data_IF_017877157967
#
_entry.id   IF_017877157967
#
_cell.length_a   1.000
_cell.length_b   1.000
_cell.length_c   1.000
_cell.angle_alpha   90.00
_cell.angle_beta   90.00
_cell.angle_gamma   90.00
#
_symmetry.space_group_name_H-M   'P 1'
#
loop_
_entity.id
_entity.type
_entity.pdbx_description
1 polymer ?
#
# COMPACT_ATOMS: atom_id res chain seq x y z
N UNK A 1 -32.16 10.71 -35.89
CA UNK A 1 -31.83 9.65 -35.44
C UNK A 1 -30.68 9.58 -34.38
N UNK A 2 -30.43 9.10 -32.81
CA UNK A 2 -29.05 8.98 -32.12
C UNK A 2 -28.60 8.00 -32.35
N UNK A 3 -27.91 7.54 -32.83
CA UNK A 3 -27.10 6.06 -32.85
C UNK A 3 -26.78 6.33 -31.30
N UNK A 4 -27.54 5.14 -30.61
CA UNK A 4 -26.75 4.74 -29.36
C UNK A 4 -25.68 3.90 -29.36
N UNK A 5 -24.34 4.38 -28.44
CA UNK A 5 -23.06 3.65 -28.86
C UNK A 5 -23.42 2.33 -27.70
N UNK A 6 -23.11 1.19 -28.35
CA UNK A 6 -23.52 0.38 -27.17
C UNK A 6 -22.25 -0.23 -26.25
N UNK A 7 -22.60 -0.32 -25.22
CA UNK A 7 -21.70 -0.23 -24.40
C UNK A 7 -20.87 -1.90 -24.33
N UNK A 8 -19.53 -1.60 -24.35
CA UNK A 8 -18.75 -2.85 -24.36
C UNK A 8 -18.55 -3.77 -23.03
N UNK A 9 -18.35 -4.61 -23.57
CA UNK A 9 -18.44 -5.97 -22.26
C UNK A 9 -17.52 -5.82 -21.12
N UNK A 10 -17.34 -6.76 -20.41
CA UNK A 10 -16.10 -6.32 -19.47
C UNK A 10 -15.24 -7.25 -19.81
N UNK A 11 -15.14 -8.19 -20.60
CA UNK A 11 -13.94 -8.93 -21.24
C UNK A 11 -13.63 -8.39 -22.57
N UNK A 12 -14.07 -7.20 -23.32
CA UNK A 12 -13.24 -6.40 -24.45
C UNK A 12 -12.46 -5.25 -23.66
N UNK A 13 -13.01 -4.94 -22.42
CA UNK A 13 -12.76 -3.72 -21.84
C UNK A 13 -11.27 -4.22 -21.14
N UNK A 14 -10.80 -5.09 -20.65
CA UNK A 14 -9.50 -5.21 -20.46
C UNK A 14 -8.53 -5.35 -21.11
N UNK A 15 -8.34 -6.50 -22.25
CA UNK A 15 -7.64 -6.33 -23.82
C UNK A 15 -7.05 -4.95 -24.05
N UNK A 16 -8.30 -4.05 -24.05
CA UNK A 16 -8.12 -2.76 -24.89
C UNK A 16 -7.15 -1.53 -23.57
N UNK A 17 -8.28 -2.01 -22.50
CA UNK A 17 -6.70 -1.60 -21.30
C UNK A 17 -5.20 -1.56 -21.05
N UNK A 18 -4.97 -3.08 -21.33
CA UNK A 18 -3.76 -3.30 -21.69
C UNK A 18 -3.07 -3.01 -22.89
N UNK A 19 -3.52 -2.98 -24.22
CA UNK A 19 -3.30 -2.60 -25.26
C UNK A 19 -2.77 -1.18 -25.08
N UNK A 20 -3.73 -0.47 -24.70
CA UNK A 20 -3.74 1.16 -24.18
C UNK A 20 -2.16 1.20 -23.38
N UNK A 21 -2.17 0.55 -22.35
CA UNK A 21 -1.28 0.78 -21.32
C UNK A 21 0.39 0.24 -21.97
N UNK A 22 0.22 -1.26 -22.92
CA UNK A 22 1.52 -1.07 -23.47
C UNK A 22 2.07 -0.30 -24.59
N UNK A 23 0.50 0.19 -25.48
CA UNK A 23 1.43 1.43 -26.19
C UNK A 23 1.65 2.18 -25.53
N UNK A 24 1.23 3.15 -23.93
CA UNK A 24 1.89 4.33 -23.65
C UNK A 24 3.76 3.92 -22.87
N UNK A 25 3.45 2.68 -22.53
CA UNK A 25 4.75 2.66 -22.34
C UNK A 25 5.68 2.48 -23.21
N UNK A 26 5.47 1.79 -24.71
CA UNK A 26 6.24 1.96 -25.78
C UNK A 26 6.80 3.27 -26.01
N UNK A 27 5.86 3.96 -25.73
CA UNK A 27 5.89 5.76 -26.42
C UNK A 27 6.55 6.32 -25.15
N UNK A 28 6.79 5.99 -23.75
CA UNK A 28 7.81 6.46 -23.03
C UNK A 28 9.12 6.11 -23.22
N UNK A 29 9.51 4.70 -23.67
CA UNK A 29 10.60 4.54 -24.06
C UNK A 29 11.21 4.87 -25.08
N UNK A 30 10.35 5.31 -26.47
CA UNK A 30 10.45 6.09 -27.47
C UNK A 30 11.14 7.33 -26.59
N UNK A 31 10.91 7.98 -25.80
CA UNK A 31 10.66 9.17 -25.54
C UNK A 31 12.08 9.79 -24.70
N UNK A 32 12.42 8.24 -24.24
CA UNK A 32 13.51 8.11 -23.17
C UNK A 32 15.01 7.76 -24.01
N UNK A 33 14.68 6.97 -24.87
CA UNK A 33 15.30 6.67 -25.94
C UNK A 33 16.10 7.96 -27.10
N UNK A 34 15.50 8.65 -27.08
CA UNK A 34 15.61 10.40 -27.74
C UNK A 34 16.16 11.41 -26.41
N UNK A 35 17.31 11.51 -26.57
CA UNK A 35 18.52 12.19 -25.49
C UNK A 35 17.28 13.99 -25.86
N UNK A 36 17.53 14.43 -27.02
CA UNK A 36 16.82 16.10 -27.45
C UNK A 36 15.44 16.20 -27.04
N UNK A 37 14.36 14.92 -27.08
CA UNK A 37 12.68 14.98 -26.86
C UNK A 37 13.33 14.64 -25.46
N UNK A 38 14.23 14.23 -24.38
CA UNK A 38 13.98 13.77 -23.15
C UNK A 38 14.04 15.00 -22.40
N UNK A 39 15.16 15.63 -22.76
CA UNK A 39 15.49 16.99 -22.25
C UNK A 39 14.34 17.47 -22.50
N UNK A 40 13.92 18.25 -23.35
CA UNK A 40 13.07 19.40 -23.91
C UNK A 40 11.47 18.59 -22.68
N UNK A 41 11.34 17.38 -22.87
CA UNK A 41 10.49 17.14 -21.59
C UNK A 41 11.08 17.44 -19.95
N UNK A 42 11.96 17.06 -19.96
CA UNK A 42 12.59 17.82 -18.28
C UNK A 42 12.35 19.23 -18.16
N UNK A 43 12.40 19.82 -19.49
CA UNK A 43 12.66 21.43 -19.54
C UNK A 43 11.42 22.20 -19.02
N UNK A 44 10.26 21.18 -19.75
CA UNK A 44 8.97 21.38 -19.76
C UNK A 44 8.02 21.34 -18.30
N UNK A 45 8.33 20.30 -17.75
CA UNK A 45 8.28 19.37 -16.69
C UNK A 45 8.68 20.17 -15.28
N UNK A 46 9.71 20.78 -15.54
CA UNK A 46 10.22 22.15 -14.68
C UNK A 46 10.00 23.54 -14.54
N UNK A 47 9.63 23.67 -16.36
CA UNK A 47 8.74 24.92 -16.09
C UNK A 47 7.37 24.54 -15.23
N UNK A 48 6.99 23.86 -15.85
CA UNK A 48 5.34 23.45 -15.16
C UNK A 48 5.43 23.44 -13.56
N UNK A 49 6.29 22.66 -12.75
CA UNK A 49 6.46 22.95 -11.54
C UNK A 49 6.56 24.26 -10.88
N UNK A 50 7.52 24.96 -11.28
CA UNK A 50 7.25 26.47 -11.11
C UNK A 50 6.26 27.24 -11.20
N UNK A 51 5.14 27.45 -12.25
CA UNK A 51 4.40 27.85 -12.37
C UNK A 51 3.01 27.07 -11.56
N UNK A 52 3.38 25.75 -11.35
CA UNK A 52 2.54 25.51 -9.90
C UNK A 52 3.10 25.80 -8.80
N UNK A 53 4.25 26.11 -8.41
CA UNK A 53 4.42 26.88 -7.07
C UNK A 53 4.18 28.22 -7.31
N UNK A 54 4.47 29.07 -8.09
CA UNK A 54 3.97 30.26 -8.13
C UNK A 54 2.42 30.69 -8.07
N UNK A 55 1.95 29.78 -8.95
CA UNK A 55 0.52 29.90 -8.48
C UNK A 55 -0.12 29.27 -7.42
N UNK A 56 0.87 28.92 -6.23
CA UNK A 56 0.44 28.55 -5.07
C UNK A 56 -0.24 27.02 -5.21
N UNK A 57 -0.59 25.81 -5.76
CA UNK A 57 -1.03 25.25 -5.82
C UNK A 57 0.06 24.18 -5.61
N UNK A 58 1.13 24.52 -5.11
CA UNK A 58 2.60 23.36 -4.90
C UNK A 58 3.16 24.59 -3.39
N UNK A 59 2.29 23.90 -2.47
CA UNK A 59 3.29 24.57 -1.10
C UNK A 59 4.68 23.47 -1.04
N UNK A 60 5.77 24.41 -0.24
CA UNK A 60 6.71 23.78 -0.08
C UNK A 60 6.95 23.49 1.42
N UNK A 61 7.53 22.57 2.38
CA UNK A 61 7.41 22.13 3.35
C UNK A 61 7.41 23.18 4.79
N UNK A 62 8.30 24.01 3.89
CA UNK A 62 8.40 25.48 4.97
C UNK A 62 7.22 26.25 5.28
N UNK A 63 6.26 26.01 4.05
CA UNK A 63 5.37 27.13 3.78
C UNK A 63 3.92 26.14 4.40
N UNK A 64 4.10 25.10 5.11
CA UNK A 64 3.09 24.12 5.80
C UNK A 64 2.96 23.88 6.67
N UNK A 65 1.53 24.68 7.19
CA UNK A 65 1.12 24.27 8.89
C UNK A 65 1.72 23.54 9.56
N UNK A 66 2.20 23.34 10.54
CA UNK A 66 2.63 22.78 11.46
C UNK A 66 2.16 21.05 11.35
N UNK A 67 0.43 21.78 11.88
CA UNK A 67 -0.44 19.52 11.39
C UNK A 67 -0.05 19.51 10.21
N UNK A 68 0.04 19.98 9.11
CA UNK A 68 -0.09 19.06 7.84
C UNK A 68 1.49 18.51 7.56
N UNK A 69 2.29 19.46 7.80
CA UNK A 69 3.86 18.80 8.08
C UNK A 69 3.84 17.64 8.78
N UNK A 70 3.04 17.60 10.09
CA UNK A 70 2.99 16.26 10.90
C UNK A 70 2.18 15.04 10.11
N UNK A 71 1.32 15.70 9.58
CA UNK A 71 0.32 14.94 8.39
C UNK A 71 0.72 13.76 7.77
N UNK A 72 1.97 15.07 6.86
CA UNK A 72 2.78 14.57 5.72
C UNK A 72 4.13 13.46 6.16
N UNK A 73 4.99 13.68 7.26
CA UNK A 73 5.53 12.80 7.87
C UNK A 73 5.11 11.89 8.70
N UNK A 74 4.00 11.48 8.86
CA UNK A 74 3.34 10.32 9.85
C UNK A 74 2.93 9.40 7.97
N UNK A 75 2.70 10.10 6.92
CA UNK A 75 2.11 9.83 5.35
C UNK A 75 3.54 8.84 5.47
N UNK A 76 4.70 9.75 5.25
CA UNK A 76 5.82 9.27 4.95
C UNK A 76 6.66 7.89 5.25
N UNK A 77 6.27 8.08 6.94
CA UNK A 77 6.27 6.70 7.38
C UNK A 77 6.08 5.54 7.02
N UNK A 78 4.34 5.97 7.02
CA UNK A 78 3.57 4.81 6.75
C UNK A 78 3.91 3.89 5.45
N UNK A 79 3.92 5.35 4.05
CA UNK A 79 4.46 4.50 3.21
C UNK A 79 6.14 4.06 3.05
N UNK A 80 6.85 4.18 3.72
CA UNK A 80 8.27 3.67 3.65
C UNK A 80 8.38 2.69 4.50
N UNK A 81 7.36 2.46 5.71
CA UNK A 81 7.11 1.05 5.96
C UNK A 81 6.61 -0.44 5.54
N UNK A 82 5.51 0.30 4.52
CA UNK A 82 4.90 -0.39 3.71
C UNK A 82 5.66 -1.36 2.48
N UNK A 83 6.64 0.09 1.97
CA UNK A 83 8.28 -0.58 1.05
C UNK A 83 8.73 -1.44 1.78
N UNK A 84 9.36 -1.01 2.83
CA UNK A 84 10.37 -2.28 3.39
C UNK A 84 9.84 -3.43 3.90
N UNK A 85 8.41 -3.61 4.18
CA UNK A 85 7.64 -4.99 4.30
C UNK A 85 7.58 -5.70 3.51
N UNK A 86 7.65 -5.34 1.82
CA UNK A 86 6.90 -5.12 0.67
C UNK A 86 8.47 -5.92 0.00
N UNK A 87 9.74 -5.51 0.48
CA UNK A 87 11.08 -6.02 -0.01
C UNK A 87 11.18 -6.95 0.97
N UNK A 88 11.12 -6.68 2.20
CA UNK A 88 11.44 -8.21 2.81
C UNK A 88 10.83 -9.20 2.84
N UNK A 89 9.39 -9.14 2.43
CA UNK A 89 8.53 -10.52 1.86
C UNK A 89 8.78 -10.60 0.48
N UNK A 90 8.94 -10.10 -0.38
CA UNK A 90 9.96 -10.04 -1.96
C UNK A 90 10.95 -11.06 -1.61
N UNK A 91 12.10 -10.82 -0.77
CA UNK A 91 13.62 -11.44 -0.25
C UNK A 91 13.47 -12.80 0.60
N UNK A 92 11.97 -12.67 1.36
CA UNK A 92 11.45 -14.31 1.86
C UNK A 92 11.33 -14.98 0.69
N UNK A 93 10.39 -14.56 0.09
CA UNK A 93 10.01 -15.51 -1.02
C UNK A 93 10.84 -16.02 -2.06
N UNK A 94 11.77 -15.06 -2.53
CA UNK A 94 12.82 -15.72 -3.45
C UNK A 94 13.66 -16.75 -3.01
N UNK A 95 14.28 -16.40 -1.44
CA UNK A 95 14.96 -17.21 -0.70
C UNK A 95 14.29 -18.65 -0.88
N UNK A 96 12.89 -18.96 0.03
CA UNK A 96 12.32 -20.07 0.14
C UNK A 96 12.16 -20.68 -1.51
N UNK A 97 11.93 -19.54 -2.76
CA UNK A 97 12.26 -20.27 -3.98
C UNK A 97 13.24 -21.09 -4.29
N UNK A 98 14.58 -20.19 -3.71
CA UNK A 98 15.75 -20.70 -4.05
C UNK A 98 16.46 -22.12 -2.97
N UNK A 99 15.88 -22.26 -1.83
CA UNK A 99 15.77 -23.27 -1.29
C UNK A 99 14.92 -24.65 -1.41
N UNK A 100 13.91 -24.00 -2.29
CA UNK A 100 12.37 -25.64 -2.77
C UNK A 100 12.76 -25.52 -4.44
N UNK A 101 14.20 -25.22 -5.28
CA UNK A 101 14.19 -25.02 -6.54
C UNK A 101 15.31 -26.20 -6.49
N UNK A 102 15.82 -27.22 -6.85
CA UNK A 102 16.79 -28.25 -7.18
C UNK A 102 17.80 -27.69 -8.16
N UNK A 103 18.93 -27.48 -7.67
CA UNK A 103 20.11 -27.43 -8.68
C UNK A 103 20.39 -27.68 -9.83
N UNK A 104 20.08 -27.03 -10.56
CA UNK A 104 20.68 -27.12 -12.29
C UNK A 104 21.54 -27.64 -12.84
N UNK A 105 22.35 -28.35 -12.01
CA UNK A 105 23.56 -29.52 -12.39
C UNK A 105 23.52 -29.99 -10.98
N UNK A 106 24.14 -31.55 -11.25
CA UNK A 106 24.89 -32.23 -10.05
C UNK A 106 25.69 -31.04 -9.46
N UNK A 107 25.77 -30.75 -8.27
CA UNK A 107 26.96 -29.97 -7.52
C UNK A 107 28.05 -31.40 -7.45
N UNK A 108 28.97 -31.13 -7.90
CA UNK A 108 30.26 -31.92 -8.05
C UNK A 108 30.20 -31.75 -5.91
N UNK A 109 29.71 -33.12 -5.11
CA UNK A 109 30.23 -33.11 -3.55
C UNK A 109 31.54 -32.40 -2.92
N UNK A 110 31.66 -30.88 -3.06
CA UNK A 110 32.72 -30.07 -2.30
C UNK A 110 33.37 -31.21 -0.77
N UNK A 111 34.19 -31.85 -0.88
CA UNK A 111 34.67 -32.40 0.30
C UNK A 111 35.31 -31.36 1.43
N UNK A 112 34.16 -30.80 2.03
CA UNK A 112 34.22 -29.85 3.24
C UNK A 112 33.32 -29.39 4.04
N UNK A 113 32.41 -30.26 4.54
CA UNK A 113 31.35 -30.35 5.48
C UNK A 113 32.15 -29.95 6.99
N UNK A 114 33.17 -28.70 6.99
CA UNK A 114 32.81 -28.41 8.40
C UNK A 114 31.43 -27.93 8.88
N UNK A 115 30.95 -28.97 9.98
CA UNK A 115 29.86 -28.70 10.89
C UNK A 115 29.95 -27.27 11.34
N UNK A 116 28.87 -26.39 11.47
CA UNK A 116 29.06 -25.32 12.60
C UNK A 116 27.44 -24.95 12.90
N UNK A 117 27.19 -26.30 13.37
CA UNK A 117 26.16 -25.99 14.58
C UNK A 117 26.42 -26.15 15.78
N UNK A 118 25.67 -25.27 16.58
CA UNK A 118 25.02 -25.09 17.60
C UNK A 118 26.57 -24.12 18.44
N UNK A 119 25.80 -22.88 18.72
CA UNK A 119 26.05 -22.73 20.02
C UNK A 119 24.92 -21.33 20.33
N UNK A 120 23.98 -22.20 21.18
CA UNK A 120 22.63 -21.79 22.10
C UNK A 120 23.72 -21.45 23.16
N UNK A 121 23.87 -20.53 23.76
CA UNK A 121 24.60 -20.34 25.30
C UNK A 121 23.63 -18.55 25.49
N UNK A 122 22.48 -18.61 26.33
CA UNK A 122 21.80 -17.80 27.35
C UNK A 122 23.44 -17.62 28.40
N UNK A 123 23.27 -16.44 28.31
CA UNK A 123 24.11 -15.65 29.25
C UNK A 123 22.77 -14.72 29.74
N UNK A 124 22.25 -15.09 30.89
CA UNK A 124 21.38 -13.66 31.83
C UNK A 124 22.98 -13.01 31.91
N UNK A 125 22.37 -11.87 32.55
CA UNK A 125 22.70 -11.43 33.60
C UNK A 125 21.65 -10.01 33.89
N UNK A 126 21.34 -9.90 35.50
CA UNK A 126 20.31 -9.16 35.79
C UNK A 126 20.71 -7.61 36.32
N UNK A 127 20.14 -6.57 35.22
CA UNK A 127 20.28 -5.28 36.05
C UNK A 127 18.86 -4.47 36.05
N UNK A 128 18.33 -3.96 36.90
CA UNK A 128 17.49 -2.84 37.66
C UNK A 128 16.37 -2.66 36.73
N UNK A 129 15.37 -3.13 37.33
CA UNK A 129 14.06 -2.39 38.12
C UNK A 129 13.90 -0.81 37.36
N UNK A 130 12.63 -0.64 36.38
CA UNK A 130 12.14 -0.07 35.73
C UNK A 130 10.44 -0.56 35.90
N UNK A 131 10.10 -0.40 36.89
CA UNK A 131 8.43 -0.08 37.18
C UNK A 131 7.79 0.79 36.87
N UNK A 132 7.76 1.20 35.22
CA UNK A 132 6.98 1.59 34.13
C UNK A 132 5.96 1.34 33.58
N UNK A 133 5.44 1.36 34.46
CA UNK A 133 3.49 1.00 33.74
C UNK A 133 2.55 1.78 32.62
N UNK A 134 2.46 0.24 31.80
CA UNK A 134 2.27 0.84 30.34
C UNK A 134 0.74 1.67 30.57
N UNK A 135 0.80 2.37 30.78
CA UNK A 135 -0.65 3.50 29.49
C UNK A 135 -1.85 3.20 29.33
N UNK A 136 -2.55 2.73 29.60
CA UNK A 136 -3.89 1.70 29.92
C UNK A 136 -4.60 2.55 28.73
N UNK A 137 -4.42 3.75 28.69
CA UNK A 137 -4.95 4.60 27.97
C UNK A 137 -5.90 4.60 26.81
N UNK A 138 -4.80 4.19 25.80
CA UNK A 138 -4.59 4.91 24.32
C UNK A 138 -5.39 3.63 23.84
N UNK A 139 -5.27 2.12 24.36
CA UNK A 139 -6.00 1.41 24.06
C UNK A 139 -7.97 1.38 24.11
N UNK A 140 -7.70 2.14 25.34
CA UNK A 140 -9.26 2.15 25.96
C UNK A 140 -9.93 2.98 24.51
N UNK A 141 -9.35 4.42 24.52
CA UNK A 141 -10.26 5.25 23.07
C UNK A 141 -10.69 4.76 21.93
N UNK A 142 -9.50 3.88 21.33
CA UNK A 142 -9.80 2.92 20.28
C UNK A 142 -10.82 2.10 20.14
N UNK A 143 -11.35 1.61 21.11
CA UNK A 143 -12.49 0.64 21.84
C UNK A 143 -13.59 1.53 21.84
N UNK A 144 -13.87 2.65 22.30
CA UNK A 144 -14.96 3.51 23.00
C UNK A 144 -15.49 3.75 21.29
N UNK A 145 -14.17 4.67 20.34
CA UNK A 145 -14.34 4.67 19.16
C UNK A 145 -15.05 3.54 18.02
N UNK A 146 -14.46 2.22 18.36
CA UNK A 146 -15.33 1.35 17.53
C UNK A 146 -16.33 1.01 17.97
N UNK A 147 -16.49 0.59 19.45
CA UNK A 147 -18.15 0.48 19.69
C UNK A 147 -18.95 1.47 19.28
N UNK A 148 -18.27 3.08 19.47
CA UNK A 148 -19.72 4.14 18.51
C UNK A 148 -20.18 3.36 17.10
N UNK A 149 -18.74 3.19 16.32
CA UNK A 149 -19.12 2.99 15.10
C UNK A 149 -20.09 1.84 14.84
N UNK A 150 -19.98 0.67 15.65
CA UNK A 150 -20.63 -0.60 15.58
C UNK A 150 -22.03 -0.48 16.00
N UNK A 151 -22.26 0.29 17.33
CA UNK A 151 -23.30 0.85 17.80
C UNK A 151 -24.45 1.57 16.75
N UNK A 152 -23.82 2.40 16.11
CA UNK A 152 -24.75 3.17 14.75
C UNK A 152 -25.01 2.12 13.67
N UNK A 153 -23.66 1.65 13.35
CA UNK A 153 -23.97 0.34 12.44
C UNK A 153 -25.50 -0.62 12.91
N UNK A 154 -25.19 -1.50 13.71
CA UNK A 154 -26.53 -2.16 14.55
C UNK A 154 -27.98 -1.40 14.58
N UNK A 155 -27.74 -0.21 15.11
CA UNK A 155 -29.04 0.57 15.00
C UNK A 155 -29.97 0.98 13.61
N UNK A 156 -28.28 1.15 12.92
CA UNK A 156 -29.53 1.87 11.22
C UNK A 156 -29.78 -0.03 10.92
N UNK A 157 -29.34 -0.99 10.89
CA UNK A 157 -29.55 -2.76 10.56
C UNK A 157 -31.14 -3.40 10.93
N UNK A 158 -30.96 -2.56 12.29
CA UNK A 158 -32.19 -2.46 13.67
C UNK A 158 -33.83 -2.12 13.01
N UNK A 159 -33.35 -0.68 12.23
CA UNK A 159 -33.92 -0.09 11.75
C UNK A 159 -34.84 -0.68 10.49
N UNK A 160 -33.69 -0.94 9.59
CA UNK A 160 -33.90 -1.49 8.21
C UNK A 160 -35.16 -2.94 8.30
N UNK A 161 -34.43 -3.49 9.44
CA UNK A 161 -34.92 -5.04 9.27
C UNK A 161 -36.31 -4.44 9.88
N UNK A 162 -36.89 -4.01 10.87
CA UNK A 162 -38.33 -3.48 11.47
C UNK A 162 -39.04 -3.09 9.97
N UNK A 163 -38.44 -1.96 9.34
CA UNK A 163 -39.25 -1.54 8.63
C UNK A 163 -39.69 -3.00 7.49
N UNK A 164 -38.95 -3.55 7.06
CA UNK A 164 -38.80 -4.71 6.07
C UNK A 164 -39.98 -5.64 6.31
N UNK A 165 -40.10 -6.29 8.00
CA UNK A 165 -40.81 -6.80 8.65
C UNK A 165 -42.39 -6.21 8.93
N UNK A 166 -42.53 -4.85 9.06
CA UNK A 166 -43.46 -4.12 8.81
C UNK A 166 -44.29 -4.35 7.65
N UNK A 167 -43.05 -4.13 6.16
CA UNK A 167 -43.85 -4.78 5.15
C UNK A 167 -44.52 -5.69 4.68
N UNK A 168 -43.95 -6.63 5.24
CA UNK A 168 -43.95 -8.04 5.15
C UNK A 168 -45.16 -8.43 5.70
N UNK A 169 -45.50 -7.61 6.99
CA UNK A 169 -47.03 -8.00 7.56
C UNK A 169 -47.92 -7.51 7.19
N UNK A 170 -47.38 -5.97 5.95
CA UNK A 170 -48.47 -5.77 5.42
C UNK A 170 -49.03 -6.02 3.99
N UNK A 171 -48.05 -7.04 3.91
CA UNK A 171 -48.25 -8.08 2.77
C UNK A 171 -48.93 -9.26 2.68
N UNK A 172 -49.24 -9.56 4.14
CA UNK A 172 -49.76 -10.67 4.24
C UNK A 172 -50.94 -10.85 4.67
N UNK A 173 -51.53 -9.21 5.14
CA UNK A 173 -52.82 -9.26 5.03
C UNK A 173 -53.23 -8.56 3.97
#
# INVERSE_FOLDING_TARGET
MSKTKKKSSKTEIQPNREKRRNAMRRLRDAIKNDPVRYEAMKENERKRYHERVRAGKIKKNKDLSCRDQKSMRKRWRDYSKRYYNSMKNRKKIVEQLEINTPPDSPHPLDENMNYCLENNNNLETPSTLRKDTPNSSRQSNEGKKQRRRNTYKYKLNIKQLKEKLRNEKKREV
#
